data_IF_578231290106
#
_entry.id   IF_578231290106
#
_cell.length_a   1.000
_cell.length_b   1.000
_cell.length_c   1.000
_cell.angle_alpha   90.00
_cell.angle_beta   90.00
_cell.angle_gamma   90.00
#
_symmetry.space_group_name_H-M   'P 1'
#
loop_
_entity.id
_entity.type
_entity.pdbx_description
1 polymer ?
#
# COMPACT_ATOMS: atom_id res chain seq x y z
N UNK A 1 25.30 5.06 15.28
CA UNK A 1 25.10 6.26 15.21
C UNK A 1 24.26 6.55 14.57
N UNK A 2 23.11 7.95 14.63
CA UNK A 2 22.19 8.31 13.61
C UNK A 2 22.50 9.88 13.27
N UNK A 3 22.83 9.48 12.19
CA UNK A 3 23.48 11.33 11.72
C UNK A 3 21.97 11.85 10.66
N UNK A 4 21.81 13.32 11.00
CA UNK A 4 21.00 14.33 10.20
C UNK A 4 21.00 14.48 8.46
N UNK A 5 20.48 14.31 7.41
CA UNK A 5 21.00 14.19 6.25
C UNK A 5 19.66 15.38 5.87
N UNK A 6 19.96 16.36 5.08
CA UNK A 6 19.23 17.02 4.11
C UNK A 6 18.88 16.54 3.22
N UNK A 7 17.59 16.16 2.36
CA UNK A 7 17.15 15.93 1.01
C UNK A 7 16.17 16.71 0.74
N UNK A 8 16.76 17.24 -1.03
CA UNK A 8 15.93 18.11 -1.81
C UNK A 8 15.03 17.16 -2.45
N UNK A 9 13.80 16.98 -2.93
CA UNK A 9 13.12 16.31 -3.60
C UNK A 9 11.82 17.12 -4.27
N UNK A 10 11.55 16.47 -5.45
CA UNK A 10 10.08 17.35 -5.76
C UNK A 10 8.57 17.28 -4.31
N UNK A 11 8.22 18.13 -5.00
CA UNK A 11 6.29 18.11 -4.39
C UNK A 11 6.01 17.50 -3.97
N UNK A 12 5.80 16.38 -5.38
CA UNK A 12 5.03 15.50 -5.25
C UNK A 12 5.57 14.00 -4.90
N UNK A 13 6.55 13.89 -4.46
CA UNK A 13 7.78 12.59 -4.00
C UNK A 13 7.50 13.07 -2.28
N UNK A 14 7.53 14.41 -2.03
CA UNK A 14 7.09 14.80 -0.89
C UNK A 14 5.53 14.47 -0.39
N UNK A 15 4.91 14.69 -0.71
CA UNK A 15 3.42 14.36 -0.77
C UNK A 15 3.08 12.91 -0.27
N UNK A 16 3.78 12.31 -1.50
CA UNK A 16 3.87 10.80 -1.55
C UNK A 16 4.42 10.04 -0.21
N UNK A 17 5.78 10.49 0.04
CA UNK A 17 6.09 10.46 1.64
C UNK A 17 5.18 10.09 2.89
N UNK A 18 4.95 11.62 2.71
CA UNK A 18 3.58 11.75 3.75
C UNK A 18 2.53 10.76 3.72
N UNK A 19 1.94 10.48 2.61
CA UNK A 19 0.78 9.98 2.97
C UNK A 19 0.60 8.47 3.28
N UNK A 20 2.34 7.68 2.74
CA UNK A 20 2.78 6.70 3.26
C UNK A 20 3.11 6.62 4.32
N UNK A 21 3.71 7.40 5.30
CA UNK A 21 3.70 7.51 6.98
C UNK A 21 2.52 7.92 7.10
N UNK A 22 1.90 8.72 7.04
CA UNK A 22 0.31 8.53 7.72
C UNK A 22 -0.42 7.02 7.63
N UNK A 23 -0.51 6.40 6.38
CA UNK A 23 -0.81 4.92 6.05
C UNK A 23 -0.15 3.81 7.37
N UNK A 24 0.76 4.16 7.77
CA UNK A 24 2.13 3.11 8.26
C UNK A 24 1.56 3.92 9.95
N UNK A 25 1.15 2.44 10.82
CA UNK A 25 0.63 2.78 11.97
C UNK A 25 1.67 3.03 12.96
N UNK A 26 2.62 3.47 12.68
CA UNK A 26 3.78 4.22 13.29
C UNK A 26 5.26 4.68 12.51
N UNK A 27 4.98 5.40 11.51
CA UNK A 27 6.07 5.48 10.48
C UNK A 27 6.32 6.93 10.33
N UNK A 28 7.71 7.25 10.79
CA UNK A 28 7.69 8.69 10.56
C UNK A 28 8.31 8.67 8.87
N UNK A 29 8.02 9.86 8.20
CA UNK A 29 8.81 10.43 7.15
C UNK A 29 10.14 9.80 6.39
N UNK A 30 10.77 10.49 7.99
CA UNK A 30 12.48 9.58 7.39
C UNK A 30 12.58 8.41 7.69
N UNK A 31 11.62 7.61 8.82
CA UNK A 31 11.58 5.81 8.44
C UNK A 31 11.34 5.33 7.07
N UNK A 32 10.48 6.00 6.72
CA UNK A 32 9.55 5.54 5.07
C UNK A 32 11.12 5.68 4.52
N UNK A 33 11.40 6.60 4.45
CA UNK A 33 12.60 7.31 3.46
C UNK A 33 13.63 6.14 4.19
N UNK A 34 14.23 5.94 5.05
CA UNK A 34 15.64 5.14 5.33
C UNK A 34 14.75 3.22 4.90
N UNK A 35 13.68 3.14 5.26
CA UNK A 35 13.63 2.07 4.83
C UNK A 35 13.29 1.90 3.15
N UNK A 36 12.90 2.40 2.45
CA UNK A 36 13.07 2.73 0.62
C UNK A 36 14.82 2.96 0.58
N UNK A 37 15.66 3.18 1.54
CA UNK A 37 16.98 3.67 0.78
C UNK A 37 17.59 2.41 0.78
N UNK A 38 16.99 1.37 1.87
CA UNK A 38 17.58 0.24 2.62
C UNK A 38 17.43 -0.91 2.02
N UNK A 39 16.54 -1.13 1.35
CA UNK A 39 15.48 -1.50 0.70
C UNK A 39 16.16 -1.38 -0.92
N UNK A 40 16.42 -0.75 -1.64
CA UNK A 40 17.63 -0.27 -2.47
C UNK A 40 18.55 -0.69 -2.42
N UNK A 41 19.41 -0.85 -1.09
CA UNK A 41 20.94 -0.93 -1.28
C UNK A 41 20.83 -2.49 -0.88
N UNK A 42 19.67 -2.97 -0.47
CA UNK A 42 19.65 -4.47 0.05
C UNK A 42 19.37 -5.87 -0.92
N UNK A 43 18.49 -5.26 -2.12
CA UNK A 43 18.01 -5.52 -3.31
C UNK A 43 18.04 -4.48 -4.34
N UNK A 44 18.95 -3.94 -5.15
CA UNK A 44 18.68 -2.79 -6.50
C UNK A 44 17.42 -3.86 -6.84
N UNK A 45 16.40 -2.38 -6.59
CA UNK A 45 15.68 -2.96 -7.52
C UNK A 45 15.39 -3.34 -9.31
N UNK A 46 16.97 -3.27 -9.86
CA UNK A 46 17.52 -3.83 -11.03
C UNK A 46 17.20 -4.91 -10.89
N UNK A 47 17.87 -5.80 -10.07
CA UNK A 47 17.88 -7.38 -9.88
C UNK A 47 16.67 -7.73 -10.70
N UNK A 48 16.55 -8.47 -11.84
CA UNK A 48 15.09 -9.37 -12.34
C UNK A 48 14.33 -10.25 -11.03
N UNK A 49 15.27 -10.98 -10.17
CA UNK A 49 14.49 -11.21 -9.39
C UNK A 49 13.84 -10.90 -8.43
N UNK A 50 14.27 -9.86 -8.25
CA UNK A 50 14.13 -8.96 -6.79
C UNK A 50 12.75 -7.81 -7.11
N UNK A 51 12.29 -7.83 -8.49
CA UNK A 51 10.82 -7.66 -8.89
C UNK A 51 10.16 -8.13 -8.68
N UNK A 52 9.34 -8.38 -7.26
CA UNK A 52 8.15 -9.37 -6.49
C UNK A 52 7.48 -8.35 -7.36
N UNK A 53 6.65 -8.84 -8.60
CA UNK A 53 5.16 -8.37 -8.92
C UNK A 53 3.98 -8.60 -8.03
N UNK A 54 3.38 -7.67 -7.50
CA UNK A 54 2.37 -7.50 -6.55
C UNK A 54 1.08 -8.20 -6.88
N UNK A 55 1.35 -9.55 -6.04
CA UNK A 55 -0.21 -10.61 -6.15
C UNK A 55 -0.86 -10.26 -7.44
N UNK A 56 -0.71 -10.95 -8.36
CA UNK A 56 -0.72 -10.89 -10.03
C UNK A 56 0.56 -11.45 -10.85
N UNK A 57 -0.24 -12.57 -11.87
CA UNK A 57 0.68 -11.98 -12.79
C UNK A 57 0.07 -11.10 -14.15
N UNK A 58 0.19 -10.01 -14.22
CA UNK A 58 -0.57 -9.75 -15.06
C UNK A 58 0.31 -10.16 -16.55
N UNK A 59 -0.67 -10.73 -17.18
CA UNK A 59 -0.61 -11.63 -18.23
C UNK A 59 -1.07 -10.49 -19.12
N UNK A 60 0.42 -9.94 -19.47
CA UNK A 60 0.14 -9.02 -20.60
C UNK A 60 -0.42 -9.42 -21.71
N UNK A 61 -1.36 -9.00 -22.86
CA UNK A 61 -1.85 -9.45 -23.85
C UNK A 61 -0.90 -9.56 -24.97
N UNK A 62 -0.48 -10.79 -26.14
CA UNK A 62 0.67 -11.01 -26.79
C UNK A 62 0.52 -10.03 -28.04
N UNK A 63 -0.46 -9.78 -28.15
CA UNK A 63 -1.05 -8.46 -29.03
C UNK A 63 -0.78 -7.15 -28.52
N UNK A 64 -0.27 -6.92 -27.68
CA UNK A 64 0.06 -5.24 -27.17
C UNK A 64 1.30 -5.34 -26.37
N UNK A 65 2.88 -5.36 -27.15
CA UNK A 65 3.99 -5.60 -26.73
C UNK A 65 4.36 -4.07 -26.10
N UNK A 66 3.67 -3.04 -26.68
CA UNK A 66 4.39 -1.72 -26.84
C UNK A 66 3.36 -1.00 -25.48
N UNK A 67 2.42 -1.78 -24.50
CA UNK A 67 1.56 -1.44 -23.90
C UNK A 67 0.86 -0.10 -24.57
N UNK A 68 0.40 0.02 -25.58
CA UNK A 68 -0.35 1.51 -26.58
C UNK A 68 -1.54 1.10 -25.79
N UNK A 69 -2.28 -0.02 -25.24
CA UNK A 69 -3.64 -0.15 -24.64
C UNK A 69 -4.00 -0.18 -23.13
N UNK A 70 -2.46 -0.17 -22.24
CA UNK A 70 -2.64 -0.67 -20.45
C UNK A 70 -3.31 0.56 -20.06
N UNK A 71 -3.27 1.80 -20.31
CA UNK A 71 -4.07 3.18 -19.77
C UNK A 71 -5.97 2.39 -19.86
N UNK A 72 -6.14 1.89 -21.51
CA UNK A 72 -7.61 1.46 -20.87
C UNK A 72 -7.81 0.03 -20.32
N UNK A 73 -6.73 -0.69 -20.75
CA UNK A 73 -6.88 -2.22 -19.84
C UNK A 73 -7.02 -1.83 -18.23
N UNK A 74 -6.05 -1.13 -17.62
CA UNK A 74 -6.23 -0.58 -16.59
C UNK A 74 -7.30 -0.28 -16.11
N UNK A 75 -7.91 0.77 -16.63
CA UNK A 75 -9.11 1.43 -16.85
C UNK A 75 -10.78 0.24 -16.19
N UNK A 76 -10.27 -0.63 -17.73
CA UNK A 76 -11.11 -1.76 -17.35
C UNK A 76 -11.08 -2.31 -16.30
N UNK A 77 -10.15 -2.80 -15.86
CA UNK A 77 -10.44 -3.56 -14.86
C UNK A 77 -10.80 -2.72 -13.28
N UNK A 78 -10.40 -1.12 -13.28
CA UNK A 78 -10.56 -0.86 -11.70
C UNK A 78 -12.22 -0.34 -11.93
N UNK A 79 -12.91 0.11 -13.54
CA UNK A 79 -14.41 0.01 -13.52
C UNK A 79 -15.13 -1.20 -12.90
N UNK A 80 -14.68 -1.91 -13.63
CA UNK A 80 -14.81 -3.68 -13.10
C UNK A 80 -14.86 -3.69 -11.16
N UNK A 81 -14.04 -3.64 -10.95
CA UNK A 81 -13.61 -3.57 -9.33
C UNK A 81 -14.37 -2.69 -8.74
N UNK A 82 -15.02 -1.40 -8.57
CA UNK A 82 -15.64 0.03 -8.17
C UNK A 82 -17.31 -0.90 -8.46
N UNK A 83 -17.62 -1.78 -9.35
CA UNK A 83 -19.46 -2.36 -9.23
C UNK A 83 -19.50 -3.82 -8.51
N UNK A 84 -18.29 -4.45 -8.13
CA UNK A 84 -18.48 -5.25 -7.04
C UNK A 84 -18.47 -5.15 -5.80
N UNK A 85 -20.18 -5.19 -5.23
CA UNK A 85 -20.62 -4.97 -3.70
C UNK A 85 -19.42 -5.43 -2.76
N UNK A 86 -18.72 -4.32 -1.97
CA UNK A 86 -17.67 -4.61 -1.18
C UNK A 86 -19.03 -5.37 -0.01
N UNK A 87 -19.19 -6.37 0.43
CA UNK A 87 -19.77 -6.38 1.65
C UNK A 87 -18.50 -6.78 2.98
N UNK A 88 -18.23 -5.85 3.66
CA UNK A 88 -17.23 -5.51 4.61
C UNK A 88 -18.51 -6.23 5.78
N UNK A 89 -18.22 -7.31 6.25
CA UNK A 89 -18.28 -8.02 7.82
C UNK A 89 -17.54 -7.05 8.90
N UNK A 90 -18.06 -6.63 9.34
CA UNK A 90 -17.96 -5.21 11.00
C UNK A 90 -17.52 -6.43 12.12
N UNK A 91 -16.51 -6.16 12.03
CA UNK A 91 -16.03 -7.17 13.82
C UNK A 91 -16.45 -6.64 14.40
N UNK A 92 -17.82 -6.59 15.45
CA UNK A 92 -18.22 -6.48 16.79
C UNK A 92 -16.84 -5.66 17.78
N UNK A 93 -17.20 -4.55 18.20
CA UNK A 93 -16.32 -3.93 19.30
C UNK A 93 -15.60 -4.84 20.10
N UNK A 94 -14.97 -4.99 20.41
CA UNK A 94 -14.26 -6.14 21.67
C UNK A 94 -14.39 -4.95 23.19
N UNK A 95 -15.56 -5.30 23.62
CA UNK A 95 -16.50 -4.76 24.84
C UNK A 95 -17.83 -4.32 24.99
N UNK A 96 -18.60 -5.26 24.06
CA UNK A 96 -19.85 -5.33 24.76
C UNK A 96 -19.99 -6.89 25.57
N UNK A 97 -19.62 -7.72 26.92
CA UNK A 97 -19.64 -8.07 27.32
C UNK A 97 -20.84 -7.61 28.43
N UNK A 98 -22.10 -7.90 27.91
CA UNK A 98 -23.55 -7.70 28.49
C UNK A 98 -23.13 -7.88 29.99
N UNK A 99 -23.21 -6.99 31.18
CA UNK A 99 -23.48 -6.02 32.15
C UNK A 99 -24.89 -6.94 32.66
N UNK A 100 -24.94 -8.14 32.79
CA UNK A 100 -26.40 -8.82 33.29
C UNK A 100 -26.55 -9.22 34.80
N UNK A 101 -27.05 -7.97 35.10
CA UNK A 101 -28.00 -7.55 36.49
C UNK A 101 -28.11 -8.49 37.59
N UNK A 102 -27.16 -8.11 39.02
CA UNK A 102 -27.54 -8.20 39.88
C UNK A 102 -28.61 -7.38 40.16
N UNK A 103 -29.81 -8.51 40.86
CA UNK A 103 -31.51 -8.35 41.19
C UNK A 103 -31.79 -9.03 41.62
N UNK A 104 -31.54 -9.07 43.51
CA UNK A 104 -32.07 -10.27 43.99
C UNK A 104 -33.54 -10.04 44.80
N UNK A 105 -33.76 -10.81 44.93
CA UNK A 105 -34.85 -11.11 46.20
C UNK A 105 -35.01 -13.05 46.05
#
# INVERSE_FOLDING_TARGET
MRRAVSVTLEQDNVLWLKAQAAASDKGSVSEVLDRLVTRARAAGASEPNAIRSVAGTIDLPEDDPDLEQADAYVKGIVDRSIRRPMAVRERPPRGARKLGRRGGR
#
